data_IF_096467004868
#
_entry.id   IF_096467004868
#
_cell.length_a   1.000
_cell.length_b   1.000
_cell.length_c   1.000
_cell.angle_alpha   90.00
_cell.angle_beta   90.00
_cell.angle_gamma   90.00
#
_symmetry.space_group_name_H-M   'P 1'
#
loop_
_entity.id
_entity.type
_entity.pdbx_description
1 polymer ?
#
# COMPACT_ATOMS: atom_id res chain seq x y z
N UNK A 1 8.76 16.94 1.47
CA UNK A 1 7.10 16.85 1.82
C UNK A 1 6.30 15.43 0.76
N UNK A 2 6.73 14.41 2.08
CA UNK A 2 6.38 13.08 0.73
C UNK A 2 5.66 12.40 1.79
N UNK A 3 4.42 12.11 1.90
CA UNK A 3 3.57 11.04 2.63
C UNK A 3 2.57 11.02 1.46
N UNK A 4 3.09 10.23 0.84
CA UNK A 4 1.76 9.61 -0.60
C UNK A 4 1.80 8.23 -0.64
N UNK A 5 1.00 7.87 0.59
CA UNK A 5 0.70 6.47 0.48
C UNK A 5 -0.71 6.46 1.49
N UNK A 6 -0.27 7.28 2.84
CA UNK A 6 -1.23 7.27 3.73
C UNK A 6 -2.01 8.90 3.99
N UNK A 7 -2.89 8.92 3.17
CA UNK A 7 -4.18 9.90 3.98
C UNK A 7 -4.18 10.06 5.57
N UNK A 8 -4.05 11.25 5.97
CA UNK A 8 -4.68 11.08 7.24
C UNK A 8 -5.74 10.17 7.68
N UNK A 9 -6.47 10.02 6.78
CA UNK A 9 -7.98 9.24 6.80
C UNK A 9 -7.58 7.70 7.18
N UNK A 10 -6.36 7.36 6.04
CA UNK A 10 -5.96 5.86 6.36
C UNK A 10 -5.36 5.30 7.78
N UNK A 11 -4.31 6.22 7.90
CA UNK A 11 -4.01 6.63 9.81
C UNK A 11 -4.56 6.22 10.47
N UNK A 12 -6.23 7.32 10.36
CA UNK A 12 -6.82 6.92 11.72
C UNK A 12 -7.69 5.92 11.91
N UNK A 13 -7.62 5.21 10.80
CA UNK A 13 -8.02 3.63 10.68
C UNK A 13 -7.68 2.95 11.13
N UNK A 14 -6.39 2.87 10.55
CA UNK A 14 -5.11 1.70 11.53
C UNK A 14 -5.38 1.87 13.15
N UNK A 15 -5.32 3.33 13.35
CA UNK A 15 -5.13 3.47 14.92
C UNK A 15 -6.82 3.17 15.65
N UNK A 16 -7.56 3.52 14.86
CA UNK A 16 -9.12 2.79 15.06
C UNK A 16 -9.00 0.83 15.32
N UNK A 17 -7.97 0.82 14.61
CA UNK A 17 -8.28 -0.32 14.61
C UNK A 17 -7.12 -0.99 15.93
N UNK A 18 -6.10 -0.38 15.94
CA UNK A 18 -5.20 -0.93 16.98
C UNK A 18 -5.65 -0.81 18.22
N UNK A 19 -6.90 0.85 18.80
CA UNK A 19 -7.57 0.44 19.81
C UNK A 19 -8.60 -0.45 19.81
N UNK A 20 -9.40 -1.21 19.17
CA UNK A 20 -10.40 -1.73 19.03
C UNK A 20 -9.83 -3.27 19.46
N UNK A 21 -8.32 -3.63 18.37
CA UNK A 21 -7.99 -5.13 19.17
C UNK A 21 -7.41 -4.45 20.40
N UNK A 22 -7.14 -3.79 21.46
CA UNK A 22 -6.78 -3.31 22.46
C UNK A 22 -7.82 -4.16 23.45
N UNK A 23 -8.93 -2.92 23.07
CA UNK A 23 -10.42 -3.00 23.86
C UNK A 23 -10.89 -5.05 23.50
N UNK A 24 -10.83 -5.89 22.47
CA UNK A 24 -10.83 -7.18 22.02
C UNK A 24 -10.06 -8.08 23.07
N UNK A 25 -8.95 -7.62 23.11
CA UNK A 25 -7.81 -8.48 23.89
C UNK A 25 -8.20 -8.76 25.51
N UNK A 26 -9.03 -7.61 25.81
CA UNK A 26 -9.36 -7.28 27.63
C UNK A 26 -11.05 -8.31 27.35
N UNK A 27 -11.47 -9.09 26.48
CA UNK A 27 -12.63 -9.60 26.30
C UNK A 27 -12.25 -11.40 26.64
N UNK A 28 -13.56 -11.83 26.81
CA UNK A 28 -13.77 -13.02 27.16
C UNK A 28 -13.79 -13.36 25.62
N UNK A 29 -12.44 -14.32 25.25
CA UNK A 29 -12.14 -15.04 23.55
C UNK A 29 -13.27 -15.52 23.34
N UNK A 30 -13.92 -15.23 21.89
CA UNK A 30 -15.21 -16.40 21.55
C UNK A 30 -16.55 -15.46 22.24
N UNK A 31 -16.46 -14.74 23.25
CA UNK A 31 -17.99 -13.94 23.98
C UNK A 31 -18.45 -13.15 22.70
N UNK A 32 -19.74 -12.86 23.23
CA UNK A 32 -20.72 -11.94 22.20
C UNK A 32 -19.38 -10.66 22.49
N UNK A 33 -19.23 -10.01 23.34
CA UNK A 33 -18.46 -8.91 22.85
C UNK A 33 -17.00 -8.94 22.23
N UNK A 34 -16.23 -9.91 21.85
CA UNK A 34 -15.06 -10.17 21.64
C UNK A 34 -15.52 -10.17 20.23
N UNK A 35 -17.16 -10.88 19.50
CA UNK A 35 -17.35 -11.31 18.32
C UNK A 35 -17.42 -10.04 17.55
N UNK A 36 -18.56 -9.09 18.14
CA UNK A 36 -18.42 -7.76 17.91
C UNK A 36 -17.21 -6.77 17.25
N UNK A 37 -16.44 -6.66 18.76
CA UNK A 37 -15.00 -6.01 18.40
C UNK A 37 -14.42 -6.46 17.15
N UNK A 38 -14.67 -7.80 17.03
CA UNK A 38 -13.25 -8.22 16.17
C UNK A 38 -14.16 -8.42 14.35
N UNK A 39 -15.48 -8.33 14.37
CA UNK A 39 -16.11 -7.65 13.69
C UNK A 39 -16.01 -6.09 13.36
N UNK A 40 -15.83 -5.60 13.85
CA UNK A 40 -16.01 -3.87 14.01
C UNK A 40 -14.52 -3.72 12.95
N UNK A 41 -13.09 -4.47 13.49
CA UNK A 41 -11.69 -4.79 13.16
C UNK A 41 -11.36 -5.22 11.79
N UNK A 42 -12.39 -6.13 11.48
CA UNK A 42 -12.61 -7.09 9.99
C UNK A 42 -13.48 -6.01 9.03
N UNK A 43 -14.79 -4.71 9.35
CA UNK A 43 -15.16 -3.71 8.62
C UNK A 43 -14.00 -2.76 8.39
N UNK A 44 -13.56 -2.47 9.60
CA UNK A 44 -12.37 -1.69 9.49
C UNK A 44 -10.74 -1.39 8.22
N UNK A 45 -10.32 -3.16 8.43
CA UNK A 45 -9.59 -3.30 7.30
C UNK A 45 -9.95 -3.32 6.22
N UNK A 46 -11.25 -3.93 5.54
CA UNK A 46 -12.13 -3.99 4.30
C UNK A 46 -11.94 -2.18 4.48
N UNK A 47 -12.72 -1.78 4.73
CA UNK A 47 -12.71 -0.13 4.71
C UNK A 47 -11.11 0.43 4.48
N UNK A 48 -10.03 0.11 5.01
CA UNK A 48 -9.08 0.64 4.59
C UNK A 48 -8.18 -0.20 3.29
N UNK A 49 -8.66 -1.36 2.67
CA UNK A 49 -8.01 -1.82 1.47
C UNK A 49 -9.08 -1.31 0.89
N UNK A 50 -10.80 -0.95 0.40
CA UNK A 50 -10.83 -0.25 -0.18
C UNK A 50 -10.60 0.85 -0.50
N UNK A 51 -9.91 1.93 0.18
CA UNK A 51 -9.74 3.20 0.25
C UNK A 51 -7.73 3.33 -0.64
N UNK A 52 -7.03 1.88 0.14
CA UNK A 52 -5.99 2.19 -0.94
C UNK A 52 -6.20 1.59 -2.62
N UNK A 53 -7.12 0.14 -2.53
CA UNK A 53 -7.49 0.13 -3.67
C UNK A 53 -8.10 1.26 -4.72
N UNK A 54 -8.94 1.68 -3.85
CA UNK A 54 -9.42 2.91 -4.64
C UNK A 54 -8.56 4.31 -5.19
N UNK A 55 -7.34 4.28 -4.67
CA UNK A 55 -6.22 5.28 -5.04
C UNK A 55 -5.51 4.56 -5.77
N UNK A 56 -5.24 3.34 -5.57
CA UNK A 56 -4.13 2.42 -6.48
C UNK A 56 -5.07 2.55 -8.42
N UNK A 57 -6.18 2.69 -8.00
CA UNK A 57 -6.59 2.36 -9.64
C UNK A 57 -6.95 3.89 -10.09
N UNK A 58 -7.14 4.71 -9.39
CA UNK A 58 -6.82 6.23 -9.58
C UNK A 58 -5.01 6.36 -10.45
N UNK A 59 -4.51 6.21 -9.71
CA UNK A 59 -3.11 6.32 -9.62
C UNK A 59 -2.89 6.18 -11.08
N UNK A 60 -3.11 4.53 -11.52
CA UNK A 60 -3.33 3.59 -12.56
C UNK A 60 -3.61 4.21 -13.47
N UNK A 61 -5.19 4.44 -13.49
CA UNK A 61 -6.04 5.25 -14.29
C UNK A 61 -5.24 6.72 -14.93
N UNK A 62 -4.30 7.63 -14.24
CA UNK A 62 -4.20 9.00 -14.32
C UNK A 62 -2.74 8.56 -15.54
N UNK A 63 -2.26 7.32 -15.13
CA UNK A 63 -0.64 6.94 -15.53
C UNK A 63 -0.93 6.26 -17.04
N UNK A 64 -2.17 5.80 -17.27
CA UNK A 64 -2.41 5.21 -18.73
C UNK A 64 -3.21 5.84 -19.29
N UNK A 65 -3.95 7.08 -18.79
CA UNK A 65 -4.34 7.88 -19.82
C UNK A 65 -3.55 8.84 -21.38
N UNK A 66 -3.57 8.36 -21.84
CA UNK A 66 -3.01 9.00 -23.60
C UNK A 66 -1.61 9.09 -23.61
N UNK A 67 -1.18 8.32 -22.86
CA UNK A 67 0.08 7.54 -23.33
C UNK A 67 0.25 6.16 -24.09
N UNK A 68 1.27 6.15 -24.98
CA UNK A 68 1.89 5.42 -26.00
C UNK A 68 2.43 4.29 -25.38
N UNK A 69 3.16 4.48 -24.23
CA UNK A 69 3.86 3.66 -23.40
C UNK A 69 4.22 3.40 -22.18
N UNK A 70 4.36 2.70 -21.07
CA UNK A 70 4.64 3.31 -19.64
C UNK A 70 5.89 2.31 -19.58
N UNK A 71 6.98 3.20 -18.76
CA UNK A 71 8.07 3.03 -18.50
C UNK A 71 8.54 3.08 -16.76
N UNK A 72 8.37 1.43 -15.90
CA UNK A 72 8.72 1.63 -14.97
C UNK A 72 10.16 1.16 -13.99
N UNK A 73 10.52 1.54 -13.45
CA UNK A 73 11.77 1.00 -12.61
C UNK A 73 11.61 0.08 -11.83
N UNK A 74 12.37 -0.83 -12.10
CA UNK A 74 12.52 -2.54 -11.37
C UNK A 74 12.94 -2.37 -10.07
N UNK A 75 12.53 -1.51 -9.20
CA UNK A 75 12.47 -1.05 -7.79
C UNK A 75 12.46 -2.71 -6.92
N UNK A 76 13.67 -3.37 -6.02
CA UNK A 76 13.46 -4.09 -5.07
C UNK A 76 13.06 -3.70 -3.58
N UNK A 77 11.92 -3.40 -3.57
CA UNK A 77 11.84 -3.18 -2.34
C UNK A 77 12.26 -3.82 -1.31
N UNK A 78 12.30 -5.14 -1.37
CA UNK A 78 12.97 -5.96 -0.29
C UNK A 78 14.24 -5.79 -0.28
N UNK A 79 15.01 -5.72 -1.84
CA UNK A 79 16.73 -4.90 -1.41
C UNK A 79 17.19 -3.69 -0.56
N UNK A 80 16.05 -2.71 -1.10
CA UNK A 80 16.10 -1.41 -0.61
C UNK A 80 16.15 -1.53 0.61
N UNK A 81 15.02 -2.18 1.25
CA UNK A 81 14.90 -2.38 2.83
C UNK A 81 15.61 -3.13 3.67
N UNK A 82 16.29 -3.72 3.03
CA UNK A 82 17.12 -5.14 3.38
C UNK A 82 18.12 -4.52 4.88
N UNK A 83 18.79 -3.33 3.90
CA UNK A 83 19.76 -2.44 4.79
C UNK A 83 19.21 -0.86 5.61
N UNK A 84 20.18 -0.36 6.19
CA UNK A 84 19.89 1.05 6.80
C UNK A 84 19.73 0.68 8.01
N UNK A 85 20.84 0.82 9.42
CA UNK A 85 20.60 0.97 10.51
C UNK A 85 19.38 1.65 11.14
N UNK A 86 19.28 2.27 12.56
CA UNK A 86 18.05 2.43 13.46
C UNK A 86 17.42 3.54 12.93
N UNK A 87 18.31 4.57 11.96
CA UNK A 87 17.93 5.61 11.33
C UNK A 87 16.50 5.41 10.32
N UNK A 88 17.14 4.80 9.71
CA UNK A 88 15.39 4.07 8.58
C UNK A 88 15.00 2.99 8.87
N UNK A 89 14.43 2.55 10.23
CA UNK A 89 13.49 1.63 10.76
C UNK A 89 12.31 2.06 10.25
N UNK A 90 12.21 3.44 10.47
CA UNK A 90 10.62 3.91 10.12
C UNK A 90 10.45 3.61 8.58
N UNK A 91 11.61 4.20 7.91
CA UNK A 91 10.77 4.35 6.36
C UNK A 91 11.03 3.21 5.55
N UNK A 92 11.63 1.63 6.43
CA UNK A 92 11.60 0.68 6.12
C UNK A 92 10.76 -0.13 6.28
N UNK A 93 10.22 0.46 7.61
CA UNK A 93 8.99 -0.17 7.74
C UNK A 93 7.53 0.12 6.81
N UNK A 94 7.95 0.99 6.74
CA UNK A 94 6.51 2.17 5.69
C UNK A 94 6.64 1.80 4.49
N UNK A 95 7.96 1.56 3.68
CA UNK A 95 8.17 0.70 2.50
C UNK A 95 7.34 -0.51 2.56
N UNK A 96 8.22 -1.39 3.03
CA UNK A 96 7.47 -2.87 3.40
C UNK A 96 6.02 -2.94 3.27
N UNK A 97 5.35 -2.29 4.24
CA UNK A 97 4.20 -2.02 4.53
C UNK A 97 3.12 -1.49 2.72
N UNK A 98 4.12 -0.97 2.27
CA UNK A 98 3.34 -0.10 0.89
C UNK A 98 2.81 -1.26 0.08
N UNK A 99 1.60 -0.83 -0.86
CA UNK A 99 1.25 -1.64 -1.80
C UNK A 99 2.24 -1.96 -2.98
N UNK A 100 3.12 -1.48 -3.18
CA UNK A 100 3.75 -1.52 -4.56
C UNK A 100 3.35 -2.60 -5.65
N UNK A 101 3.20 -3.98 -5.03
CA UNK A 101 3.32 -5.42 -5.75
C UNK A 101 1.84 -5.36 -6.07
N UNK A 102 0.93 -4.30 -5.25
CA UNK A 102 -0.44 -4.45 -6.25
C UNK A 102 -0.81 -3.29 -7.08
N UNK A 103 0.23 -2.19 -7.02
CA UNK A 103 -0.07 -1.52 -7.68
C UNK A 103 0.59 -1.85 -8.53
N UNK A 104 1.64 -2.13 -8.84
CA UNK A 104 2.28 -3.35 -10.37
C UNK A 104 1.42 -4.12 -11.06
N UNK A 105 1.17 -4.86 -10.15
CA UNK A 105 0.21 -6.00 -10.92
C UNK A 105 -0.76 -5.07 -11.77
N UNK A 106 -1.80 -4.61 -11.11
CA UNK A 106 -3.12 -3.75 -11.84
C UNK A 106 -2.51 -2.85 -12.66
N UNK A 107 -1.46 -2.17 -12.69
CA UNK A 107 -0.97 -1.13 -14.00
C UNK A 107 -0.66 -2.47 -14.53
N UNK A 108 0.19 -3.34 -14.97
CA UNK A 108 0.55 -4.26 -16.27
C UNK A 108 -1.09 -4.92 -16.52
N UNK A 109 -2.28 -5.20 -15.35
CA UNK A 109 -3.39 -5.35 -15.98
C UNK A 109 -4.16 -4.46 -16.72
N UNK A 110 -3.72 -3.24 -16.71
CA UNK A 110 -4.64 -1.77 -17.33
C UNK A 110 -3.87 -1.65 -18.51
N UNK A 111 -2.33 -1.90 -18.47
CA UNK A 111 -1.32 -2.11 -19.94
C UNK A 111 -2.12 -3.16 -21.05
N UNK A 112 -1.96 -4.08 -20.49
CA UNK A 112 -2.32 -5.04 -21.51
C UNK A 112 -4.00 -5.05 -21.92
N UNK A 113 -4.88 -4.49 -21.30
CA UNK A 113 -6.02 -4.34 -21.61
C UNK A 113 -6.16 -3.38 -22.46
N UNK A 114 -5.84 -2.16 -22.32
CA UNK A 114 -5.34 -1.13 -23.28
C UNK A 114 -4.21 -0.89 -24.44
N UNK A 115 -3.84 -2.62 -24.51
CA UNK A 115 -2.73 -2.08 -25.58
C UNK A 115 -1.36 -1.37 -25.13
N UNK A 116 -0.87 -1.28 -23.97
CA UNK A 116 -0.24 0.18 -23.94
C UNK A 116 1.02 -0.89 -23.50
N UNK A 117 2.54 -0.92 -23.91
CA UNK A 117 3.74 -1.43 -24.18
C UNK A 117 4.00 -0.87 -22.56
N UNK A 118 4.43 -2.00 -21.64
CA UNK A 118 4.82 -1.48 -20.10
C UNK A 118 6.29 -2.28 -20.06
N UNK A 119 7.32 -1.30 -19.92
CA UNK A 119 8.74 -1.26 -20.37
C UNK A 119 9.22 -1.85 -18.42
N UNK A 120 10.23 -2.02 -18.27
CA UNK A 120 11.13 -2.11 -16.93
C UNK A 120 12.07 -2.09 -17.05
N UNK A 121 12.85 -0.97 -16.25
CA UNK A 121 14.36 -0.62 -16.59
C UNK A 121 14.89 -0.51 -15.49
N UNK A 122 16.29 -0.78 -15.31
CA UNK A 122 17.23 -1.42 -14.28
C UNK A 122 17.47 0.38 -13.83
N UNK A 123 17.64 0.33 -12.45
CA UNK A 123 17.75 1.80 -11.85
C UNK A 123 19.02 2.12 -11.44
N UNK A 124 19.99 1.55 -12.54
CA UNK A 124 21.62 2.25 -12.26
C UNK A 124 21.58 3.46 -12.63
N UNK A 125 21.98 4.53 -12.08
CA UNK A 125 22.38 5.84 -12.37
C UNK A 125 20.78 6.86 -12.75
N UNK A 126 19.53 6.75 -12.46
CA UNK A 126 18.49 7.08 -12.97
C UNK A 126 18.02 8.21 -11.85
N UNK A 127 18.41 8.72 -11.15
CA UNK A 127 18.60 9.83 -9.79
C UNK A 127 19.37 10.65 -9.69
N UNK A 128 21.10 10.26 -10.46
CA UNK A 128 22.14 10.66 -10.65
C UNK A 128 22.26 12.19 -11.80
N UNK A 129 21.60 12.12 -12.50
CA UNK A 129 20.96 13.09 -13.55
C UNK A 129 21.36 14.91 -12.82
#
# INVERSE_FOLDING_TARGET
>A
MTQILYTTRARDILREIDALKSLRDRKTRHGRKWHILNDQIKRLYKKANNIAANAINQIVSRITNGVDAVVVEALSIKGMTAHGGNYKRTMNRTMRENRLGEFRRRLAQRCEREGIPLYGVATKHTSQT
#
